data_IF_075924073194
#
_entry.id   IF_075924073194
#
_cell.length_a   1.000
_cell.length_b   1.000
_cell.length_c   1.000
_cell.angle_alpha   90.00
_cell.angle_beta   90.00
_cell.angle_gamma   90.00
#
_symmetry.space_group_name_H-M   'P 1'
#
loop_
_entity.id
_entity.type
_entity.pdbx_description
1 polymer ?
#
# COMPACT_ATOMS: atom_id res chain seq x y z
N UNK A 1 -20.60 5.33 -14.95
CA UNK A 1 -19.04 5.52 -14.39
C UNK A 1 -19.02 6.37 -12.95
N UNK A 2 -18.28 5.87 -12.52
CA UNK A 2 -18.14 6.28 -11.05
C UNK A 2 -16.37 7.34 -11.23
N UNK A 3 -16.07 8.58 -10.89
CA UNK A 3 -15.41 8.88 -10.57
C UNK A 3 -14.58 9.71 -9.12
N UNK A 4 -13.55 9.34 -9.10
CA UNK A 4 -13.70 9.65 -7.43
C UNK A 4 -11.88 10.44 -7.81
N UNK A 5 -11.90 11.30 -6.77
CA UNK A 5 -10.80 12.22 -6.81
C UNK A 5 -9.97 11.54 -6.06
N UNK A 6 -8.49 11.48 -6.96
CA UNK A 6 -7.47 10.62 -6.08
C UNK A 6 -6.32 11.57 -4.62
N UNK A 7 -6.78 12.72 -4.80
CA UNK A 7 -6.28 13.96 -3.64
C UNK A 7 -7.20 13.47 -1.98
N UNK A 8 -8.27 12.51 -2.32
CA UNK A 8 -9.34 12.56 -1.50
C UNK A 8 -9.61 13.65 -0.50
N UNK A 9 -10.96 13.64 0.23
CA UNK A 9 -11.54 14.46 1.26
C UNK A 9 -10.77 14.13 2.59
N UNK A 10 -10.64 14.99 3.48
CA UNK A 10 -10.24 14.79 4.91
C UNK A 10 -11.11 14.21 5.73
N UNK A 11 -10.95 12.87 6.41
CA UNK A 11 -11.96 12.42 7.41
C UNK A 11 -11.69 13.42 8.65
N UNK A 12 -12.96 13.73 8.99
CA UNK A 12 -13.16 14.42 10.46
C UNK A 12 -12.77 13.61 12.04
N UNK A 13 -11.48 14.36 12.29
CA UNK A 13 -11.02 13.22 13.75
C UNK A 13 -11.85 12.95 14.06
N UNK A 14 -13.49 13.85 14.43
CA UNK A 14 -14.46 13.34 15.62
C UNK A 14 -14.85 12.34 15.11
N UNK A 15 -15.35 12.15 13.64
CA UNK A 15 -15.38 10.79 13.12
C UNK A 15 -14.81 9.49 12.99
N UNK A 16 -13.36 9.67 13.82
CA UNK A 16 -12.70 8.32 13.78
C UNK A 16 -12.89 7.29 14.97
N UNK A 17 -13.10 5.82 14.62
CA UNK A 17 -13.32 5.13 15.66
C UNK A 17 -11.87 4.62 16.74
N UNK A 18 -11.59 4.11 17.37
CA UNK A 18 -10.53 3.61 17.42
C UNK A 18 -10.15 2.51 17.32
N UNK A 19 -8.93 1.84 16.63
CA UNK A 19 -8.24 0.94 16.09
C UNK A 19 -8.83 -0.35 17.10
N UNK A 20 -9.36 -1.37 17.03
CA UNK A 20 -9.91 -2.39 17.79
C UNK A 20 -9.65 -3.86 17.14
N UNK A 21 -9.58 -4.02 15.66
CA UNK A 21 -9.89 -5.06 14.86
C UNK A 21 -8.50 -5.69 14.28
N UNK A 22 -8.74 -6.48 14.67
CA UNK A 22 -7.00 -7.08 15.12
C UNK A 22 -6.83 -7.89 13.27
N UNK A 23 -6.22 -7.64 12.60
CA UNK A 23 -5.15 -7.87 11.25
C UNK A 23 -4.24 -8.67 11.85
N UNK A 24 -4.55 -10.32 11.35
CA UNK A 24 -3.31 -10.89 11.38
C UNK A 24 -1.72 -11.13 10.02
N UNK A 25 -1.07 -10.90 10.09
CA UNK A 25 0.20 -10.61 9.12
C UNK A 25 0.47 -11.81 8.65
N UNK A 26 0.41 -12.95 9.40
CA UNK A 26 1.28 -14.37 9.47
C UNK A 26 2.93 -14.45 9.99
N UNK A 27 3.10 -13.14 9.73
CA UNK A 27 4.17 -12.97 10.44
C UNK A 27 4.76 -12.41 11.99
N UNK A 28 5.33 -13.31 12.52
CA UNK A 28 5.06 -13.59 14.11
C UNK A 28 5.97 -12.97 14.75
N UNK A 29 7.03 -11.93 14.19
CA UNK A 29 7.32 -10.81 14.54
C UNK A 29 6.38 -9.05 14.88
N UNK A 30 5.70 -9.50 13.64
CA UNK A 30 4.92 -8.28 13.33
C UNK A 30 3.75 -8.90 14.55
N UNK A 31 2.94 -9.68 14.18
CA UNK A 31 1.86 -10.47 15.12
C UNK A 31 1.98 -10.29 16.31
N UNK A 32 3.22 -10.58 17.01
CA UNK A 32 3.14 -10.62 18.06
C UNK A 32 4.20 -9.54 19.09
N UNK A 33 4.44 -8.68 18.51
CA UNK A 33 5.34 -7.48 18.75
C UNK A 33 5.19 -5.63 18.44
N UNK A 34 4.62 -6.02 16.96
CA UNK A 34 4.30 -5.00 16.42
C UNK A 34 2.59 -5.16 15.72
N UNK A 35 2.14 -5.40 16.30
CA UNK A 35 0.50 -5.92 16.46
C UNK A 35 -0.23 -4.90 15.21
N UNK A 36 -0.53 -5.30 13.89
CA UNK A 36 -1.37 -4.50 13.53
C UNK A 36 -3.40 -4.51 13.51
N UNK A 37 -3.75 -3.14 13.52
CA UNK A 37 -4.68 -3.29 13.79
C UNK A 37 -5.75 -2.54 12.67
N UNK A 38 -6.81 -2.89 12.02
CA UNK A 38 -7.37 -2.14 11.21
C UNK A 38 -7.67 -0.28 11.61
N UNK A 39 -7.15 -0.02 10.53
CA UNK A 39 -6.79 1.58 10.52
C UNK A 39 -5.90 2.15 11.24
N UNK A 40 -4.67 1.69 11.27
CA UNK A 40 -3.23 1.49 11.64
C UNK A 40 -2.07 1.55 10.30
N UNK A 41 -1.29 1.91 10.65
CA UNK A 41 -0.35 2.34 9.54
C UNK A 41 1.20 1.66 10.34
N UNK A 42 1.37 0.48 9.36
CA UNK A 42 2.61 0.01 9.88
C UNK A 42 4.22 0.14 9.07
N UNK A 43 4.94 1.46 9.37
CA UNK A 43 6.18 0.87 8.38
C UNK A 43 7.02 0.12 8.70
N UNK A 44 7.75 -0.43 7.91
CA UNK A 44 8.66 -1.52 7.39
C UNK A 44 9.69 -0.73 7.14
N UNK A 45 10.70 -0.41 7.65
CA UNK A 45 12.37 0.18 7.58
C UNK A 45 12.81 -1.03 7.31
N UNK A 46 13.47 -1.23 5.78
CA UNK A 46 14.45 -2.39 5.72
C UNK A 46 15.87 -1.80 4.68
N UNK A 47 17.28 -2.17 5.36
CA UNK A 47 18.70 -2.13 5.02
C UNK A 47 18.41 -2.39 2.91
N UNK A 48 19.21 -1.93 2.24
CA UNK A 48 19.25 -2.60 0.81
C UNK A 48 20.25 -3.88 0.48
N UNK A 49 19.47 -4.76 -0.21
CA UNK A 49 19.60 -6.42 -0.24
C UNK A 49 18.95 -7.18 0.98
N UNK A 50 17.98 -6.44 1.52
CA UNK A 50 17.00 -6.97 2.41
C UNK A 50 15.74 -7.68 2.05
N UNK A 51 14.92 -9.05 2.11
CA UNK A 51 14.13 -9.33 1.09
C UNK A 51 13.19 -8.48 1.60
N UNK A 52 12.68 -7.22 1.28
CA UNK A 52 11.62 -6.67 1.15
C UNK A 52 10.24 -7.43 0.96
N UNK A 53 10.91 -7.31 -0.65
CA UNK A 53 10.03 -7.82 -1.54
C UNK A 53 9.03 -9.17 -1.11
N UNK A 54 9.84 -10.16 -0.50
CA UNK A 54 9.22 -10.95 -0.30
C UNK A 54 8.29 -11.24 1.36
N UNK A 55 8.93 -10.44 2.07
CA UNK A 55 8.12 -10.01 3.01
C UNK A 55 6.57 -9.38 2.25
N UNK A 56 6.38 -8.54 1.44
CA UNK A 56 5.51 -7.99 1.16
C UNK A 56 4.00 -9.08 0.85
N UNK A 57 4.94 -10.12 -0.80
CA UNK A 57 4.07 -10.75 -0.91
C UNK A 57 3.41 -11.24 -0.28
N UNK A 58 4.69 -12.39 0.84
CA UNK A 58 3.79 -12.65 2.04
C UNK A 58 2.67 -12.13 3.00
N UNK A 59 3.08 -11.00 3.44
CA UNK A 59 2.03 -10.00 3.67
C UNK A 59 0.23 -10.28 2.74
N UNK A 60 0.63 -10.10 2.08
CA UNK A 60 -0.14 -9.97 1.26
C UNK A 60 -1.21 -10.91 0.78
N UNK A 61 -0.25 -12.56 0.81
CA UNK A 61 -1.16 -13.50 0.88
C UNK A 61 -1.58 -14.13 1.80
N UNK A 62 -0.54 -13.92 3.10
CA UNK A 62 -1.30 -14.24 4.31
C UNK A 62 -2.39 -13.68 5.01
N UNK A 63 -2.34 -12.55 5.12
CA UNK A 63 -3.05 -11.33 5.82
C UNK A 63 -4.36 -11.86 5.66
N UNK A 64 -5.33 -11.96 7.07
CA UNK A 64 -6.65 -11.84 7.38
C UNK A 64 -7.06 -11.53 8.64
N UNK A 65 -8.49 -11.16 8.45
CA UNK A 65 -8.91 -10.56 10.05
C UNK A 65 -9.49 -11.52 10.59
N UNK A 66 -9.34 -12.17 11.55
CA UNK A 66 -9.35 -12.94 12.62
C UNK A 66 -11.18 -12.58 13.03
N UNK A 67 -11.74 -13.61 13.04
CA UNK A 67 -13.42 -13.91 13.22
C UNK A 67 -14.32 -13.12 12.28
N UNK A 68 -13.86 -12.59 11.07
CA UNK A 68 -14.58 -12.19 10.02
C UNK A 68 -14.46 -13.05 8.69
N UNK A 69 -15.39 -13.96 8.41
CA UNK A 69 -15.37 -14.01 7.13
C UNK A 69 -15.44 -13.42 5.77
N UNK A 70 -14.60 -14.02 4.61
CA UNK A 70 -14.69 -13.39 3.36
C UNK A 70 -14.78 -11.98 2.96
N UNK A 71 -15.10 -10.87 3.78
CA UNK A 71 -14.77 -9.80 2.54
C UNK A 71 -13.19 -8.91 2.95
N UNK A 72 -12.55 -9.65 2.89
CA UNK A 72 -10.99 -9.41 2.78
C UNK A 72 -10.42 -9.07 1.04
N UNK A 73 -10.15 -7.32 0.84
CA UNK A 73 -9.61 -7.11 -0.15
C UNK A 73 -7.34 -6.96 0.01
N UNK A 74 -7.17 -7.35 -0.70
CA UNK A 74 -5.60 -6.43 -0.61
C UNK A 74 -5.46 -5.34 -1.85
N UNK A 75 -5.03 -4.56 -1.32
CA UNK A 75 -4.51 -3.20 -2.33
C UNK A 75 -3.04 -2.67 -2.42
N UNK A 76 -2.33 -3.40 -3.60
CA UNK A 76 -0.62 -3.69 -3.68
C UNK A 76 -0.55 -2.39 -4.74
N UNK A 77 0.34 -1.25 -3.89
CA UNK A 77 1.11 -0.17 -4.73
C UNK A 77 2.60 -0.54 -4.75
N UNK A 78 3.08 -1.05 -6.01
CA UNK A 78 4.38 -0.87 -6.28
C UNK A 78 4.81 0.24 -7.01
N UNK A 79 6.12 1.14 -6.30
CA UNK A 79 6.04 2.47 -6.73
C UNK A 79 7.59 2.36 -7.30
N UNK A 80 7.63 2.63 -8.43
CA UNK A 80 9.69 2.77 -8.94
C UNK A 80 10.26 1.23 -9.27
N UNK A 81 9.22 0.36 -9.47
CA UNK A 81 9.87 -0.61 -9.05
C UNK A 81 10.95 -1.14 -10.72
N UNK A 82 11.31 -2.04 -10.31
CA UNK A 82 12.20 -2.93 -11.71
C UNK A 82 10.80 -3.30 -12.36
N UNK A 83 11.28 -3.78 -13.78
CA UNK A 83 10.50 -4.65 -14.51
C UNK A 83 10.22 -5.87 -14.23
N UNK A 84 11.40 -6.84 -13.51
CA UNK A 84 11.87 -7.91 -12.75
C UNK A 84 10.85 -8.05 -11.52
N UNK A 85 11.07 -6.82 -10.74
CA UNK A 85 10.37 -7.09 -9.11
C UNK A 85 8.92 -6.68 -9.79
N UNK A 86 8.44 -6.28 -10.63
CA UNK A 86 7.07 -6.44 -11.08
C UNK A 86 6.46 -7.72 -11.45
N UNK A 87 7.42 -8.22 -11.90
CA UNK A 87 6.97 -9.33 -13.20
C UNK A 87 7.23 -10.86 -11.60
N UNK A 88 7.78 -10.29 -10.77
CA UNK A 88 8.09 -11.30 -9.68
C UNK A 88 6.96 -11.03 -8.47
N UNK A 89 5.70 -9.87 -8.32
CA UNK A 89 4.83 -9.63 -7.80
C UNK A 89 3.99 -10.36 -8.48
N UNK A 90 3.83 -9.86 -9.93
CA UNK A 90 2.07 -10.65 -10.89
C UNK A 90 2.53 -12.31 -10.60
N UNK A 91 3.70 -12.47 -10.39
CA UNK A 91 3.98 -14.25 -11.02
C UNK A 91 3.56 -15.37 -9.84
N UNK A 92 4.18 -14.46 -8.60
CA UNK A 92 3.99 -14.89 -7.24
C UNK A 92 2.77 -14.71 -6.59
N UNK A 93 1.80 -13.67 -7.26
CA UNK A 93 0.32 -13.43 -6.44
C UNK A 93 -0.70 -14.61 -7.27
N UNK A 94 -0.16 -14.63 -8.85
CA UNK A 94 -1.15 -15.58 -9.62
C UNK A 94 -0.63 -17.04 -9.38
N UNK A 95 0.31 -17.45 -8.81
CA UNK A 95 1.18 -18.82 -8.40
C UNK A 95 0.45 -18.92 -6.87
N UNK A 96 -0.07 -18.46 -6.18
CA UNK A 96 -0.59 -18.23 -4.78
C UNK A 96 -2.07 -17.91 -4.85
N UNK A 97 -2.69 -17.97 -5.87
CA UNK A 97 -4.14 -17.29 -6.09
C UNK A 97 -4.33 -16.19 -5.38
N UNK A 98 -3.68 -15.18 -4.90
CA UNK A 98 -3.40 -13.98 -4.15
C UNK A 98 -3.91 -12.93 -4.77
N UNK A 99 -3.89 -13.48 -6.26
CA UNK A 99 -4.14 -12.25 -7.32
C UNK A 99 -5.72 -11.96 -7.18
N UNK A 100 -6.69 -13.19 -6.55
CA UNK A 100 -8.23 -13.05 -6.80
C UNK A 100 -8.63 -12.18 -6.01
N UNK A 101 -8.19 -11.60 -4.86
CA UNK A 101 -8.58 -11.00 -3.67
C UNK A 101 -7.88 -9.13 -3.54
N UNK A 102 -6.87 -9.52 -4.84
CA UNK A 102 -5.94 -8.17 -4.61
C UNK A 102 -6.26 -7.28 -5.85
N UNK A 103 -5.84 -5.74 -5.58
CA UNK A 103 -5.71 -4.74 -6.38
C UNK A 103 -4.62 -4.09 -6.62
N UNK A 104 -4.17 -4.62 -7.95
CA UNK A 104 -2.64 -4.21 -7.97
C UNK A 104 -2.35 -2.54 -8.63
N UNK A 105 -1.60 -1.71 -8.25
CA UNK A 105 -0.91 -0.44 -9.05
C UNK A 105 0.34 -0.50 -8.94
N UNK A 106 0.56 -0.83 -10.35
CA UNK A 106 2.13 -1.11 -10.55
C UNK A 106 2.88 -0.04 -11.69
N UNK A 107 3.64 1.00 -10.49
CA UNK A 107 4.43 1.99 -11.77
C UNK A 107 6.13 1.10 -11.40
N UNK A 108 6.72 1.43 -12.72
CA UNK A 108 7.91 0.49 -12.96
C UNK A 108 8.91 1.92 -12.93
N UNK A 109 10.03 1.83 -12.97
CA UNK A 109 11.63 2.60 -12.34
C UNK A 109 11.45 3.84 -13.59
N UNK A 110 11.30 3.40 -14.94
CA UNK A 110 11.25 4.16 -16.34
C UNK A 110 10.21 4.76 -16.52
N UNK A 111 8.89 4.77 -15.68
CA UNK A 111 7.52 5.95 -15.89
C UNK A 111 7.68 7.03 -15.29
N UNK A 112 7.29 7.87 -16.42
CA UNK A 112 7.52 9.05 -15.66
C UNK A 112 7.09 9.66 -13.96
N UNK A 113 7.59 10.75 -13.77
CA UNK A 113 7.74 10.45 -12.09
C UNK A 113 6.61 11.25 -11.36
N UNK A 114 5.79 11.82 -12.13
CA UNK A 114 4.04 12.33 -12.08
C UNK A 114 3.34 11.07 -11.56
N UNK A 115 3.33 10.23 -12.74
CA UNK A 115 2.84 8.97 -12.41
C UNK A 115 3.27 7.99 -11.23
N UNK A 116 4.38 8.01 -10.76
CA UNK A 116 5.32 7.55 -9.36
C UNK A 116 4.09 8.40 -8.50
N UNK A 117 3.97 9.74 -8.37
CA UNK A 117 3.37 10.39 -7.25
C UNK A 117 1.95 9.89 -7.08
N UNK A 118 1.47 9.71 -8.25
CA UNK A 118 0.26 9.36 -8.37
C UNK A 118 -0.31 7.96 -7.93
N UNK A 119 0.51 7.09 -7.98
CA UNK A 119 0.30 5.14 -7.85
C UNK A 119 -0.04 5.32 -6.37
N UNK A 120 0.55 5.84 -5.22
CA UNK A 120 0.19 5.42 -3.90
C UNK A 120 -1.11 6.00 -3.83
N UNK A 121 -1.80 7.44 -4.25
CA UNK A 121 -3.09 7.97 -4.22
C UNK A 121 -3.98 7.32 -4.85
N UNK A 122 -4.05 6.82 -6.52
CA UNK A 122 -4.89 5.54 -6.61
C UNK A 122 -5.20 4.55 -6.03
N UNK A 123 -3.96 3.89 -5.36
CA UNK A 123 -4.18 3.00 -4.48
C UNK A 123 -5.02 2.94 -3.32
N UNK A 124 -5.28 3.78 -2.84
CA UNK A 124 -5.18 4.55 -1.80
C UNK A 124 -6.35 4.96 -2.07
N UNK A 125 -7.30 5.62 -2.86
CA UNK A 125 -8.67 5.57 -3.43
C UNK A 125 -9.49 4.67 -3.85
N UNK A 126 -8.77 3.70 -4.44
CA UNK A 126 -9.05 2.09 -4.49
C UNK A 126 -9.66 1.47 -3.15
N UNK A 127 -9.05 1.21 -1.98
CA UNK A 127 -8.85 0.79 -1.00
C UNK A 127 -9.89 1.71 -0.28
N UNK A 128 -9.90 3.15 -0.04
CA UNK A 128 -11.46 3.46 0.47
C UNK A 128 -12.52 3.39 0.33
N UNK A 129 -12.62 3.06 -1.84
CA UNK A 129 -14.07 2.37 -2.13
C UNK A 129 -14.32 1.09 -1.58
N UNK A 130 -13.62 0.50 -1.69
CA UNK A 130 -13.51 -0.99 -1.21
C UNK A 130 -14.07 -0.76 0.42
N UNK A 131 -13.30 -0.26 1.45
CA UNK A 131 -13.67 -0.38 2.51
C UNK A 131 -15.05 0.14 2.75
N UNK A 132 -15.17 1.65 2.34
CA UNK A 132 -16.04 2.45 2.90
C UNK A 132 -17.84 2.09 2.14
N UNK A 133 -17.41 1.99 0.66
CA UNK A 133 -18.42 1.32 -0.38
C UNK A 133 -18.87 0.23 -0.37
N UNK A 134 -17.95 -0.66 -0.51
CA UNK A 134 -18.15 -2.17 -0.42
C UNK A 134 -18.04 -2.88 0.87
N UNK A 135 -18.27 -2.29 2.03
CA UNK A 135 -17.91 -2.57 3.36
C UNK A 135 -16.95 -4.00 3.84
N UNK A 136 -15.48 -3.87 2.90
CA UNK A 136 -14.45 -4.64 2.60
C UNK A 136 -13.59 -4.28 3.94
N UNK A 137 -13.10 -5.24 4.39
CA UNK A 137 -11.90 -5.51 4.95
C UNK A 137 -10.24 -5.19 4.09
N UNK A 138 -9.99 -4.43 4.35
CA UNK A 138 -8.86 -3.66 2.98
C UNK A 138 -7.33 -3.23 4.01
N UNK A 139 -6.26 -4.51 3.14
CA UNK A 139 -4.70 -4.23 3.42
C UNK A 139 -4.18 -3.40 2.38
N UNK A 140 -3.88 -1.86 2.52
CA UNK A 140 -3.02 -1.59 1.43
C UNK A 140 -1.78 -2.05 2.02
N UNK A 141 -0.64 -2.50 0.80
CA UNK A 141 0.41 -2.12 0.73
C UNK A 141 1.59 -1.82 0.24
N UNK A 142 2.20 -0.72 0.16
CA UNK A 142 2.61 0.03 -0.50
C UNK A 142 4.54 -0.17 -0.36
N UNK A 143 5.08 -0.43 -1.71
CA UNK A 143 6.61 -0.77 -1.74
C UNK A 143 7.09 0.05 -2.80
N UNK A 144 7.98 0.87 -3.09
CA UNK A 144 8.49 1.48 -1.86
C UNK A 144 8.09 3.05 -1.93
N UNK A 145 8.40 3.28 -0.74
CA UNK A 145 7.89 5.01 -0.52
C UNK A 145 9.11 5.80 -0.80
N UNK A 146 10.41 5.23 -0.30
CA UNK A 146 11.65 5.93 -0.72
C UNK A 146 11.59 6.57 -2.12
N UNK A 147 11.03 5.55 -3.11
CA UNK A 147 10.79 6.13 -4.77
C UNK A 147 9.80 7.25 -4.64
N UNK A 148 8.60 7.01 -4.09
CA UNK A 148 7.89 8.40 -4.27
C UNK A 148 8.39 9.19 -3.20
N UNK A 149 8.98 9.06 -2.52
CA UNK A 149 9.43 10.73 -1.81
C UNK A 149 10.92 11.60 -2.88
N UNK A 150 11.89 10.26 -3.63
CA UNK A 150 12.45 11.04 -4.72
C UNK A 150 11.80 11.73 -5.87
N UNK A 151 10.71 11.01 -5.93
CA UNK A 151 9.96 11.59 -7.07
C UNK A 151 9.10 13.01 -6.83
N UNK A 152 8.90 12.65 -5.30
CA UNK A 152 8.50 14.72 -5.16
C UNK A 152 9.59 15.35 -4.94
N UNK A 153 10.47 15.10 -4.94
CA UNK A 153 12.00 16.11 -4.23
C UNK A 153 12.40 16.46 -5.78
N UNK A 154 12.60 15.31 -7.03
CA UNK A 154 12.27 15.55 -7.94
C UNK A 154 11.08 17.01 -8.61
N UNK A 155 10.33 17.06 -8.84
CA UNK A 155 9.01 17.14 -8.99
C UNK A 155 9.18 18.82 -8.32
N UNK A 156 9.39 18.70 -6.97
CA UNK A 156 9.59 19.88 -6.07
C UNK A 156 10.52 20.97 -6.90
N UNK A 157 11.72 20.06 -6.85
CA UNK A 157 12.89 21.06 -7.69
C UNK A 157 12.55 21.42 -8.98
N UNK A 158 12.07 20.85 -9.99
CA UNK A 158 11.48 21.20 -11.12
C UNK A 158 11.03 22.50 -10.78
N UNK A 159 10.23 22.17 -9.90
CA UNK A 159 8.78 23.27 -9.70
C UNK A 159 9.63 24.64 -9.16
N UNK A 160 10.86 24.73 -8.68
CA UNK A 160 11.58 25.76 -8.12
C UNK A 160 11.01 25.66 -6.63
N UNK A 161 10.62 24.82 -5.88
CA UNK A 161 10.06 25.61 -4.74
C UNK A 161 11.26 25.01 -3.42
N UNK A 162 11.26 25.75 -2.88
CA UNK A 162 12.06 25.99 -1.52
C UNK A 162 11.71 24.38 -0.60
N UNK A 163 12.78 23.32 -0.52
CA UNK A 163 12.13 21.95 0.28
C UNK A 163 11.64 22.28 1.78
N UNK A 164 10.63 21.47 2.01
CA UNK A 164 10.62 21.97 3.60
C UNK A 164 11.93 21.37 4.43
N UNK A 165 11.85 21.94 5.98
CA UNK A 165 13.03 21.26 7.13
C UNK A 165 13.00 20.19 7.44
N UNK A 166 11.58 19.46 6.85
CA UNK A 166 11.53 17.43 7.29
C UNK A 166 11.35 16.96 5.89
N UNK A 167 11.46 17.58 4.68
CA UNK A 167 11.59 16.84 3.36
C UNK A 167 9.78 17.12 2.68
#
# INVERSE_FOLDING_TARGET
EMRMDINGEPLNPAARNYPSEFIQTGISAIDGLNTLVRGQKLPVFSGSGLPHAQLATQIARQARVLGKGDRFAVVFGAIGITYEEADYFISDFRRTGAIERAVLFMNLANDPAIERIATPKMALTAAEYLAYEKGMHVLVILTDITNYCEALREVSAARKEVPGRRG
#
